data_IF_791969415089
#
_entry.id   IF_791969415089
#
_cell.length_a   1.000
_cell.length_b   1.000
_cell.length_c   1.000
_cell.angle_alpha   90.00
_cell.angle_beta   90.00
_cell.angle_gamma   90.00
#
_symmetry.space_group_name_H-M   'P 1'
#
loop_
_entity.id
_entity.type
_entity.pdbx_description
1 polymer ?
#
# COMPACT_ATOMS: atom_id res chain seq x y z
N UNK A 1 4.01 32.49 5.92
CA UNK A 1 3.84 31.64 5.90
C UNK A 1 5.53 31.41 7.01
N UNK A 2 5.36 30.19 8.12
CA UNK A 2 6.53 29.91 9.07
C UNK A 2 6.77 28.30 8.07
N UNK A 3 8.09 27.81 8.43
CA UNK A 3 8.64 27.09 8.61
C UNK A 3 8.10 25.77 8.67
N UNK A 4 7.02 25.78 9.86
CA UNK A 4 6.20 24.90 10.34
C UNK A 4 5.06 24.76 9.63
N UNK A 5 4.52 25.83 9.31
CA UNK A 5 3.46 25.06 8.30
C UNK A 5 3.87 24.70 6.76
N UNK A 6 5.21 24.37 6.58
CA UNK A 6 5.76 24.00 5.48
C UNK A 6 6.51 22.36 5.64
N UNK A 7 5.99 22.13 7.10
CA UNK A 7 6.69 20.37 7.42
C UNK A 7 5.56 19.26 6.55
N UNK A 8 6.26 18.92 6.05
CA UNK A 8 5.49 17.56 5.06
C UNK A 8 5.19 16.84 6.59
N UNK A 9 4.18 15.72 6.08
CA UNK A 9 4.21 15.08 7.58
C UNK A 9 4.48 13.77 6.91
N UNK A 10 5.26 13.02 7.53
CA UNK A 10 5.34 11.56 7.05
C UNK A 10 4.43 10.83 6.56
N UNK A 11 4.29 9.87 5.00
CA UNK A 11 3.79 9.28 4.48
C UNK A 11 3.50 7.96 5.35
N UNK A 12 2.52 7.46 5.37
CA UNK A 12 2.41 6.38 6.25
C UNK A 12 1.56 5.30 4.96
N UNK A 13 2.29 4.43 5.43
CA UNK A 13 2.17 2.88 4.36
C UNK A 13 1.78 1.63 5.37
N UNK A 14 0.82 1.12 4.95
CA UNK A 14 0.79 -0.01 5.40
C UNK A 14 0.93 -1.47 4.35
N UNK A 15 1.50 -2.38 4.99
CA UNK A 15 2.36 -3.82 4.33
C UNK A 15 1.36 -4.56 4.40
N UNK A 16 0.29 -5.51 3.31
CA UNK A 16 -0.45 -6.46 3.39
C UNK A 16 0.00 -7.95 2.82
N UNK A 17 0.41 -8.33 3.33
CA UNK A 17 1.49 -9.38 4.01
C UNK A 17 1.07 -10.31 4.72
N UNK A 18 1.00 -11.77 4.55
CA UNK A 18 0.71 -12.80 5.38
C UNK A 18 1.88 -13.65 5.85
N UNK A 19 2.51 -13.51 5.55
CA UNK A 19 4.20 -14.08 5.30
C UNK A 19 4.61 -13.32 6.63
N UNK A 20 5.16 -13.66 7.47
CA UNK A 20 5.86 -12.55 8.64
C UNK A 20 7.06 -12.07 8.32
N UNK A 21 7.86 -12.85 7.44
CA UNK A 21 9.47 -12.57 7.39
C UNK A 21 9.27 -11.54 5.95
N UNK A 22 8.44 -11.74 4.83
CA UNK A 22 7.97 -11.34 3.90
C UNK A 22 8.28 -9.74 4.79
N UNK A 23 7.08 -9.68 4.98
CA UNK A 23 6.65 -8.41 5.45
C UNK A 23 7.47 -7.81 6.64
N UNK A 24 8.24 -8.40 6.95
CA UNK A 24 9.45 -7.68 7.95
C UNK A 24 10.52 -6.77 6.92
N UNK A 25 10.53 -7.26 6.19
CA UNK A 25 11.35 -7.09 5.34
C UNK A 25 11.30 -6.19 4.30
N UNK A 26 10.14 -6.28 3.80
CA UNK A 26 9.85 -4.59 3.31
C UNK A 26 8.84 -2.85 4.00
N UNK A 27 8.45 -3.74 5.23
CA UNK A 27 8.11 -2.76 6.31
C UNK A 27 9.63 -2.13 6.46
N UNK A 28 10.89 -2.87 6.82
CA UNK A 28 12.17 -2.24 7.05
C UNK A 28 12.57 -1.37 6.19
N UNK A 29 12.40 -1.99 4.66
CA UNK A 29 13.39 -1.26 3.75
C UNK A 29 12.17 0.35 3.48
N UNK A 30 10.95 0.17 4.01
CA UNK A 30 9.86 1.33 3.66
C UNK A 30 10.39 2.09 4.64
N UNK A 31 10.88 2.09 6.27
CA UNK A 31 10.83 2.50 7.59
C UNK A 31 12.37 3.33 7.15
N UNK A 32 13.16 2.39 6.78
CA UNK A 32 14.67 3.23 6.67
C UNK A 32 14.60 4.48 5.09
N UNK A 33 13.31 4.24 4.52
CA UNK A 33 13.45 5.39 3.72
C UNK A 33 12.57 6.46 3.90
N UNK A 34 12.13 6.37 5.35
CA UNK A 34 11.71 7.80 6.01
C UNK A 34 9.85 8.01 6.11
N UNK A 35 9.51 6.65 5.71
CA UNK A 35 7.91 6.29 5.56
C UNK A 35 8.08 5.06 7.17
N UNK A 36 6.40 6.14 7.46
CA UNK A 36 5.80 5.19 8.75
C UNK A 36 5.14 4.00 8.11
N UNK A 37 5.36 3.07 8.70
CA UNK A 37 5.39 1.93 8.26
C UNK A 37 4.40 1.02 9.00
N UNK A 38 3.16 0.24 8.31
CA UNK A 38 2.55 -0.36 9.64
C UNK A 38 2.23 -2.25 8.84
N UNK A 39 2.60 -3.07 9.74
CA UNK A 39 2.76 -4.51 9.22
C UNK A 39 1.08 -5.21 9.02
N UNK A 40 0.39 -5.82 8.73
CA UNK A 40 -0.99 -6.12 8.39
C UNK A 40 -0.60 -7.47 7.75
N UNK A 41 -0.98 -8.52 8.51
CA UNK A 41 -0.99 -10.10 8.16
C UNK A 41 -2.27 -10.38 7.06
N UNK A 42 -3.14 -9.55 7.05
CA UNK A 42 -4.47 -10.17 7.10
C UNK A 42 -5.09 -8.92 6.22
N UNK A 43 -6.16 -9.12 5.75
CA UNK A 43 -7.16 -7.58 5.00
C UNK A 43 -7.70 -7.45 6.03
N UNK A 44 -8.76 -8.12 7.15
CA UNK A 44 -9.38 -7.95 7.80
C UNK A 44 -8.36 -6.55 8.31
N UNK A 45 -7.23 -7.47 9.50
CA UNK A 45 -6.14 -6.41 9.84
C UNK A 45 -5.74 -5.35 9.40
N UNK A 46 -5.71 -5.32 8.00
CA UNK A 46 -5.28 -4.08 7.24
C UNK A 46 -6.53 -3.04 7.46
N UNK A 47 -7.82 -3.65 7.48
CA UNK A 47 -9.11 -2.25 7.58
C UNK A 47 -8.98 -2.05 8.87
N UNK A 48 -9.03 -2.97 10.07
CA UNK A 48 -8.79 -2.45 11.61
C UNK A 48 -7.73 -1.41 11.18
N UNK A 49 -6.41 -1.08 10.75
CA UNK A 49 -5.66 -0.74 10.79
C UNK A 49 -5.82 0.35 10.70
N UNK A 50 -6.43 0.84 9.25
CA UNK A 50 -7.05 2.07 8.52
C UNK A 50 -8.35 2.47 9.58
N UNK A 51 -8.63 1.89 10.03
CA UNK A 51 -9.92 2.51 10.96
C UNK A 51 -9.21 3.57 12.87
N UNK A 52 -8.15 2.60 12.96
CA UNK A 52 -7.58 3.18 13.91
C UNK A 52 -6.74 4.28 13.63
N UNK A 53 -6.11 4.22 12.35
CA UNK A 53 -5.50 5.61 11.85
C UNK A 53 -6.48 6.63 11.56
N UNK A 54 -7.64 6.40 11.37
CA UNK A 54 -8.56 7.52 11.34
C UNK A 54 -8.48 7.87 9.63
N UNK A 55 -8.39 6.72 9.03
CA UNK A 55 -8.11 6.86 7.43
C UNK A 55 -6.58 7.50 6.96
N UNK A 56 -5.88 7.88 7.94
CA UNK A 56 -4.55 8.78 7.52
C UNK A 56 -3.46 7.81 7.04
N UNK A 57 -3.84 7.33 6.26
CA UNK A 57 -2.83 6.37 5.36
C UNK A 57 -2.59 6.73 4.02
N UNK A 58 -1.69 6.53 3.60
CA UNK A 58 -1.54 7.21 2.09
C UNK A 58 -1.23 6.05 1.55
N UNK A 59 -0.38 5.08 1.36
CA UNK A 59 -0.03 4.09 0.71
C UNK A 59 -0.61 2.90 1.21
N UNK A 60 -1.40 1.95 0.44
CA UNK A 60 -1.46 0.45 1.51
C UNK A 60 -0.65 -0.78 -0.06
N UNK A 61 0.17 -1.13 0.07
CA UNK A 61 0.81 -2.07 -0.48
C UNK A 61 0.23 -3.83 -0.48
N UNK A 62 -0.24 -4.65 -1.31
CA UNK A 62 -0.86 -5.45 -1.20
C UNK A 62 -0.15 -6.96 -1.78
N UNK A 63 0.19 -7.64 -1.51
CA UNK A 63 0.83 -9.36 -2.08
C UNK A 63 -0.29 -9.47 -2.55
N UNK A 64 -0.20 -10.29 -3.73
CA UNK A 64 -0.75 -10.75 -4.42
C UNK A 64 -1.24 -12.10 -4.60
N UNK A 65 -0.26 -12.60 -3.59
CA UNK A 65 -0.93 -14.01 -3.04
C UNK A 65 -1.95 -14.47 -2.20
N UNK A 66 -2.46 -12.77 -1.15
CA UNK A 66 -3.87 -12.85 -0.97
C UNK A 66 -4.66 -13.11 -2.06
N UNK A 67 -5.76 -14.26 -1.62
CA UNK A 67 -6.67 -15.26 -2.39
C UNK A 67 -7.44 -14.21 -3.15
N UNK A 68 -7.20 -14.13 -4.47
CA UNK A 68 -7.28 -12.67 -5.65
C UNK A 68 -9.08 -12.24 -5.53
N UNK A 69 -9.93 -12.83 -5.06
CA UNK A 69 -11.09 -12.35 -4.41
C UNK A 69 -11.33 -11.87 -3.12
N UNK A 70 -10.02 -12.18 -2.16
CA UNK A 70 -10.20 -11.22 -0.78
C UNK A 70 -9.19 -10.05 -1.13
N UNK A 71 -8.52 -10.16 -1.74
CA UNK A 71 -7.37 -8.89 -2.47
C UNK A 71 -8.72 -7.94 -3.25
N UNK A 72 -9.01 -8.22 -4.19
CA UNK A 72 -10.10 -6.76 -4.85
C UNK A 72 -11.12 -6.24 -4.07
N UNK A 73 -11.87 -7.82 -3.13
CA UNK A 73 -12.91 -6.67 -1.92
C UNK A 73 -11.95 -5.62 -1.24
N UNK A 74 -10.52 -6.29 -0.74
CA UNK A 74 -10.12 -5.25 -0.01
C UNK A 74 -9.86 -3.90 -0.54
N UNK A 75 -9.40 -4.23 -1.32
CA UNK A 75 -9.17 -2.64 -2.53
C UNK A 75 -10.51 -2.38 -2.51
N UNK A 76 -11.66 -2.47 -3.19
CA UNK A 76 -12.89 -1.96 -2.95
C UNK A 76 -13.01 -1.27 -1.91
N UNK A 77 -13.15 -1.92 -0.67
CA UNK A 77 -13.38 -1.42 0.66
C UNK A 77 -12.70 0.06 0.93
N UNK A 78 -11.15 -0.66 0.67
CA UNK A 78 -10.19 0.45 0.53
C UNK A 78 -10.69 1.50 0.10
N UNK A 79 -10.89 2.13 -1.35
CA UNK A 79 -11.71 2.90 -1.64
C UNK A 79 -12.81 3.13 -1.68
N UNK A 80 -13.46 2.25 -0.61
CA UNK A 80 -14.92 2.95 0.13
C UNK A 80 -14.42 4.22 0.92
N UNK A 81 -13.86 3.44 1.25
CA UNK A 81 -13.53 4.33 2.66
C UNK A 81 -12.76 5.90 2.59
N UNK A 82 -11.94 5.71 1.39
CA UNK A 82 -11.07 6.65 1.20
C UNK A 82 -10.73 6.48 -0.24
N UNK A 83 -11.16 7.27 -1.54
CA UNK A 83 -10.57 7.32 -3.29
C UNK A 83 -9.12 7.87 -3.01
N UNK A 84 -8.42 8.49 -1.78
CA UNK A 84 -7.36 8.68 -1.09
C UNK A 84 -5.78 8.08 -0.94
N UNK A 85 -6.71 7.04 -0.66
CA UNK A 85 -5.43 5.83 -0.24
C UNK A 85 -5.10 5.47 -1.63
N UNK A 86 -3.73 5.37 -1.97
CA UNK A 86 -3.25 4.79 -3.03
C UNK A 86 -3.05 3.20 -2.81
N UNK A 87 -3.08 2.21 -3.76
CA UNK A 87 -3.06 1.17 -3.98
C UNK A 87 -2.02 0.28 -4.06
N UNK A 88 -0.79 -0.27 -3.97
CA UNK A 88 -0.12 -0.96 -5.10
C UNK A 88 0.01 -2.21 -4.79
N UNK A 89 -0.49 -3.28 -5.86
CA UNK A 89 -0.79 -4.82 -5.89
C UNK A 89 0.52 -5.37 -5.92
N UNK A 90 1.49 -6.41 -5.65
CA UNK A 90 2.57 -7.08 -6.41
C UNK A 90 2.10 -8.63 -6.20
N UNK A 91 2.16 -9.31 -7.33
CA UNK A 91 1.66 -10.38 -7.63
C UNK A 91 3.03 -11.50 -8.22
N UNK A 92 2.43 -12.76 -8.50
CA UNK A 92 3.38 -13.66 -9.20
C UNK A 92 3.27 -13.62 -10.75
N UNK A 93 1.88 -13.21 -10.82
CA UNK A 93 1.83 -13.03 -12.34
C UNK A 93 1.07 -12.00 -12.91
N UNK A 94 0.46 -12.00 -13.90
CA UNK A 94 -0.46 -10.73 -14.14
C UNK A 94 -2.25 -11.30 -14.66
N UNK A 95 -2.07 -12.78 -13.85
CA UNK A 95 -3.74 -12.77 -14.53
C UNK A 95 -4.56 -12.53 -13.46
N UNK A 96 -4.49 -11.20 -12.60
CA UNK A 96 -5.39 -11.05 -12.21
C UNK A 96 -5.64 -9.65 -12.32
N UNK A 97 -4.38 -8.84 -13.11
CA UNK A 97 -3.92 -7.49 -13.30
C UNK A 97 -5.55 -6.55 -13.41
N UNK A 98 -6.24 -6.68 -14.60
CA UNK A 98 -7.15 -5.77 -15.26
C UNK A 98 -8.48 -6.53 -14.13
N UNK A 99 -8.56 -7.28 -13.13
CA UNK A 99 -9.40 -7.09 -12.22
C UNK A 99 -9.08 -6.16 -10.67
N UNK A 100 -7.98 -6.58 -10.77
CA UNK A 100 -7.24 -5.69 -9.37
C UNK A 100 -7.59 -3.91 -9.89
N UNK A 101 -7.01 -4.08 -11.25
CA UNK A 101 -6.91 -2.36 -11.79
C UNK A 101 -8.80 -2.01 -11.62
N UNK A 102 -9.11 -2.83 -12.17
CA UNK A 102 -10.86 -2.52 -12.18
C UNK A 102 -11.44 -2.01 -10.86
N UNK A 103 -11.06 -2.72 -9.93
CA UNK A 103 -11.72 -2.67 -8.59
C UNK A 103 -11.20 -0.99 -7.71
N UNK A 104 -9.81 -1.09 -8.08
CA UNK A 104 -9.58 0.50 -7.86
C UNK A 104 -7.87 0.44 -7.65
N UNK A 105 -6.93 -0.62 -7.42
CA UNK A 105 -5.80 -0.36 -7.20
C UNK A 105 -5.15 0.46 -8.53
N UNK A 106 -4.16 1.28 -8.00
CA UNK A 106 -3.44 2.69 -8.52
C UNK A 106 -1.85 2.24 -9.42
N UNK A 107 -1.67 0.85 -9.00
CA UNK A 107 -0.53 0.34 -9.89
C UNK A 107 -0.43 -1.09 -9.62
N UNK A 108 0.82 -1.90 -10.39
CA UNK A 108 0.47 -3.69 -10.25
C UNK A 108 1.89 -4.01 -10.78
N UNK A 109 2.57 -4.50 -9.60
CA UNK A 109 3.86 -5.16 -10.11
C UNK A 109 3.87 -6.76 -10.50
N UNK A 110 4.68 -7.21 -11.15
CA UNK A 110 5.24 -8.63 -11.42
C UNK A 110 6.42 -8.85 -10.44
N UNK A 111 6.54 -10.12 -9.87
CA UNK A 111 7.47 -10.43 -8.61
C UNK A 111 8.46 -11.47 -10.19
N UNK A 112 9.26 -11.27 -10.29
CA UNK A 112 10.27 -10.62 -9.09
C UNK A 112 10.79 -9.43 -9.48
N UNK A 113 10.70 -8.29 -8.03
CA UNK A 113 10.40 -7.19 -7.88
C UNK A 113 11.53 -6.64 -6.85
N UNK A 114 12.58 -5.91 -6.99
CA UNK A 114 13.34 -5.16 -6.37
C UNK A 114 12.94 -4.31 -5.20
N UNK A 115 13.57 -4.02 -3.92
CA UNK A 115 13.21 -3.13 -3.08
C UNK A 115 13.37 -1.89 -3.79
N UNK A 116 13.74 -1.70 -4.54
CA UNK A 116 13.71 0.06 -5.49
C UNK A 116 12.99 0.22 -5.98
N UNK A 117 12.67 -1.16 -6.68
CA UNK A 117 11.76 -0.79 -7.47
C UNK A 117 10.33 -0.68 -6.94
N UNK A 118 9.49 -1.30 -5.70
CA UNK A 118 8.39 -1.12 -5.12
C UNK A 118 8.73 0.45 -4.25
N UNK A 119 10.04 0.82 -3.60
CA UNK A 119 10.01 2.34 -3.29
C UNK A 119 9.65 3.59 -4.47
N UNK A 120 10.21 3.04 -5.48
CA UNK A 120 9.94 4.25 -6.83
C UNK A 120 8.62 4.22 -6.97
N UNK A 121 7.63 2.99 -7.25
CA UNK A 121 6.14 3.31 -7.16
C UNK A 121 5.86 3.53 -5.92
N UNK A 122 6.32 3.54 -4.80
CA UNK A 122 5.17 3.77 -3.84
C UNK A 122 5.45 5.75 -3.74
N UNK A 123 7.10 5.79 -4.18
CA UNK A 123 7.09 7.54 -4.14
C UNK A 123 6.41 8.13 -4.81
N UNK A 124 5.97 7.41 -6.37
CA UNK A 124 5.11 8.08 -7.55
C UNK A 124 3.92 8.35 -7.30
N UNK A 125 3.56 6.85 -6.34
CA UNK A 125 1.77 7.08 -6.01
C UNK A 125 1.76 8.13 -5.38
N UNK A 126 2.83 8.79 -4.14
CA UNK A 126 2.55 9.78 -3.09
C UNK A 126 2.29 11.15 -3.67
N UNK A 127 3.38 11.45 -4.79
CA UNK A 127 3.57 12.31 -5.62
C UNK A 127 2.09 12.71 -6.39
N UNK A 128 1.31 11.35 -6.80
CA UNK A 128 0.11 11.34 -7.36
C UNK A 128 -0.95 11.63 -6.72
N UNK A 129 -0.81 11.19 -5.32
CA UNK A 129 -1.74 11.91 -4.89
C UNK A 129 -1.74 13.20 -4.21
N UNK A 130 -0.88 13.76 -4.13
CA UNK A 130 -0.41 15.38 -3.85
C UNK A 130 -0.41 16.26 -4.88
N UNK A 131 -1.23 15.84 -5.65
CA UNK A 131 -1.16 16.44 -6.89
C UNK A 131 -2.82 16.99 -7.08
#
# INVERSE_FOLDING_TARGET
>A
MTISNMIIQTPKIIIVEDDKEINSLITAFCRLNGYETYMAFSAVKCLEQIEEMHNQVDVVYINGTIAADEGAMLISKIKQIDLNIKILVVANDDSARNIILEYGADDFLIKPVSAETILGKISMLLLAKNS
#
